data_IF_535011474966
#
_entry.id   IF_535011474966
#
_cell.length_a   1.000
_cell.length_b   1.000
_cell.length_c   1.000
_cell.angle_alpha   90.00
_cell.angle_beta   90.00
_cell.angle_gamma   90.00
#
_symmetry.space_group_name_H-M   'P 1'
#
loop_
_entity.id
_entity.type
_entity.pdbx_description
1 polymer ?
#
# COMPACT_ATOMS: atom_id res chain seq x y z
N UNK A 1 -5.74 1.49 4.70
CA UNK A 1 -5.12 1.10 3.37
C UNK A 1 -5.37 1.98 2.47
N UNK A 2 -5.20 1.93 1.37
CA UNK A 2 -4.91 3.38 0.38
C UNK A 2 -4.41 2.61 -0.80
N UNK A 3 -4.29 3.29 -1.98
CA UNK A 3 -3.14 3.02 -3.39
C UNK A 3 -3.16 4.39 -3.59
N UNK A 4 -1.63 3.95 -4.10
CA UNK A 4 -0.25 4.85 -4.24
C UNK A 4 -0.06 4.88 -5.79
N UNK A 5 0.54 5.53 -6.64
CA UNK A 5 0.74 5.65 -8.51
C UNK A 5 1.85 6.07 -8.41
N UNK A 6 2.89 5.15 -8.84
CA UNK A 6 3.98 4.94 -9.38
C UNK A 6 4.26 5.20 -10.68
N UNK A 7 5.42 5.39 -10.99
CA UNK A 7 5.92 6.07 -12.51
C UNK A 7 6.20 7.30 -12.56
N UNK A 8 6.33 8.06 -14.33
CA UNK A 8 7.05 9.20 -14.32
C UNK A 8 5.77 10.26 -13.95
N UNK A 9 6.62 11.29 -13.79
CA UNK A 9 6.16 12.72 -12.93
C UNK A 9 5.06 12.90 -14.07
N UNK A 10 5.49 13.23 -15.26
CA UNK A 10 4.53 13.43 -16.75
C UNK A 10 5.20 12.87 -17.76
N UNK A 11 4.33 12.65 -19.13
CA UNK A 11 4.37 12.96 -20.21
C UNK A 11 3.71 13.63 -20.50
N UNK A 12 3.61 14.74 -21.42
CA UNK A 12 3.09 15.30 -22.50
C UNK A 12 1.29 14.66 -22.52
N UNK A 13 0.43 15.79 -22.31
CA UNK A 13 -0.90 15.00 -22.62
C UNK A 13 -1.82 14.88 -21.50
N UNK A 14 -1.63 13.52 -21.03
CA UNK A 14 -2.84 13.79 -19.70
C UNK A 14 -2.23 13.69 -18.12
N UNK A 15 -2.92 14.44 -17.18
CA UNK A 15 -2.96 14.46 -15.98
C UNK A 15 -3.45 13.72 -14.81
N UNK A 16 -3.04 13.58 -13.59
CA UNK A 16 -3.72 13.20 -13.09
C UNK A 16 -3.55 11.07 -12.90
N UNK A 17 -4.75 10.86 -12.38
CA UNK A 17 -4.84 9.31 -12.26
C UNK A 17 -5.27 8.75 -13.51
N UNK A 18 -5.10 9.12 -14.75
CA UNK A 18 -5.74 8.76 -16.07
C UNK A 18 -4.27 8.83 -16.72
N UNK A 19 -3.33 8.95 -15.89
CA UNK A 19 -1.72 9.36 -17.12
C UNK A 19 -1.12 7.46 -17.01
N UNK A 20 -1.91 7.04 -18.26
CA UNK A 20 -2.16 5.04 -18.83
C UNK A 20 -0.16 5.02 -18.65
N UNK A 21 0.80 5.28 -18.11
CA UNK A 21 1.82 4.63 -17.80
C UNK A 21 2.19 4.28 -16.42
N UNK A 22 1.38 4.82 -15.44
CA UNK A 22 1.30 4.34 -14.20
C UNK A 22 1.59 2.98 -13.52
N UNK A 23 1.85 2.39 -12.65
CA UNK A 23 1.30 1.68 -11.94
C UNK A 23 0.77 1.77 -10.61
N UNK A 24 -0.79 0.84 -10.26
CA UNK A 24 -1.67 1.16 -9.56
C UNK A 24 -1.14 0.36 -8.35
N UNK A 25 -0.38 0.70 -7.21
CA UNK A 25 -0.36 -0.24 -5.66
C UNK A 25 -1.08 0.10 -5.15
N UNK A 26 -1.97 -0.57 -4.48
CA UNK A 26 -2.64 -1.35 -3.53
C UNK A 26 -2.16 -1.36 -1.98
N UNK A 27 -2.58 -0.60 -0.43
CA UNK A 27 -1.30 -1.10 0.28
C UNK A 27 -2.32 -1.52 1.45
N UNK A 28 -1.76 -2.29 2.28
CA UNK A 28 -2.51 -2.62 3.48
C UNK A 28 -1.75 -2.32 4.81
N UNK A 29 -1.89 -1.65 5.39
CA UNK A 29 -1.42 -1.27 6.87
C UNK A 29 -1.99 -2.07 8.02
N UNK A 30 -1.08 -2.84 8.53
CA UNK A 30 -1.42 -3.53 9.84
C UNK A 30 -1.00 -2.39 11.07
N UNK A 31 -1.81 -2.07 12.15
CA UNK A 31 -1.55 -1.27 13.20
C UNK A 31 -0.37 -1.41 13.90
N UNK A 32 0.07 -2.93 13.76
CA UNK A 32 1.33 -2.66 14.61
C UNK A 32 2.81 -2.72 13.93
N UNK A 33 2.49 -2.22 12.46
CA UNK A 33 3.19 -1.41 11.77
C UNK A 33 3.98 -2.13 10.03
N UNK A 34 3.41 -2.81 10.08
CA UNK A 34 3.38 -4.12 8.99
C UNK A 34 3.00 -3.60 7.74
N UNK A 35 3.10 -3.59 6.44
CA UNK A 35 2.57 -3.25 5.39
C UNK A 35 2.73 -4.65 4.25
N UNK A 36 1.17 -4.80 3.72
CA UNK A 36 1.45 -5.32 2.39
C UNK A 36 0.80 -4.83 1.40
N UNK A 37 1.75 -4.79 -0.03
CA UNK A 37 1.86 -4.35 -0.89
C UNK A 37 1.03 -5.15 -2.51
N UNK A 38 0.29 -4.92 -3.38
CA UNK A 38 0.36 -5.63 -4.15
C UNK A 38 -0.08 -4.89 -5.44
N UNK A 39 0.47 -5.14 -6.61
CA UNK A 39 -0.19 -4.11 -8.24
C UNK A 39 -1.14 -4.52 -8.94
N UNK A 40 -2.11 -3.73 -8.81
CA UNK A 40 -3.35 -3.87 -8.80
C UNK A 40 -3.37 -3.15 -10.62
N UNK A 41 -4.50 -4.03 -11.44
CA UNK A 41 -4.88 -3.62 -12.91
C UNK A 41 -5.83 -1.66 -12.73
N UNK A 42 -6.48 -2.07 -11.79
CA UNK A 42 -7.22 -0.91 -11.55
C UNK A 42 -7.45 -0.66 -10.43
N UNK A 43 -8.05 0.83 -9.53
CA UNK A 43 -8.68 0.90 -7.99
C UNK A 43 -10.35 0.62 -8.17
N UNK A 44 -10.66 -0.09 -9.27
CA UNK A 44 -12.40 -0.70 -8.86
C UNK A 44 -12.72 -1.35 -7.57
N UNK A 45 -13.39 -1.19 -7.08
CA UNK A 45 -14.34 -1.78 -6.34
C UNK A 45 -13.94 -3.74 -6.10
N UNK A 46 -13.97 -3.76 -6.95
CA UNK A 46 -14.40 -5.46 -7.57
C UNK A 46 -12.47 -5.99 -7.31
N UNK A 47 -11.65 -5.48 -7.98
CA UNK A 47 -10.60 -5.16 -7.69
C UNK A 47 -9.60 -5.46 -6.60
N UNK A 48 -9.93 -3.86 -6.01
CA UNK A 48 -9.55 -3.76 -4.26
C UNK A 48 -10.31 -4.90 -3.23
N UNK A 49 -11.37 -5.12 -3.65
CA UNK A 49 -12.17 -6.06 -2.63
C UNK A 49 -11.67 -7.85 -2.64
N UNK A 50 -11.06 -7.96 -3.66
CA UNK A 50 -10.96 -9.24 -4.00
C UNK A 50 -9.48 -9.18 -3.58
N UNK A 51 -8.12 -8.39 -3.39
CA UNK A 51 -7.20 -8.44 -3.06
C UNK A 51 -7.47 -8.55 -1.18
N UNK A 52 -8.48 -7.21 -0.38
CA UNK A 52 -8.79 -7.33 0.94
C UNK A 52 -9.33 -9.08 1.14
N UNK A 53 -9.81 -9.17 0.46
CA UNK A 53 -10.98 -10.51 0.86
C UNK A 53 -9.54 -11.45 1.03
N UNK A 54 -8.46 -11.87 -0.27
CA UNK A 54 -7.49 -12.35 0.27
C UNK A 54 -6.28 -12.33 1.37
N UNK A 55 -6.07 -11.02 1.70
CA UNK A 55 -4.97 -10.90 2.99
C UNK A 55 -5.72 -10.15 4.15
N UNK A 56 -6.81 -9.81 4.00
CA UNK A 56 -7.99 -9.81 5.31
C UNK A 56 -8.54 -10.41 6.45
N UNK A 57 -8.36 -10.73 7.84
CA UNK A 57 -9.29 -11.46 8.32
C UNK A 57 -10.74 -10.67 8.54
N UNK A 58 -11.89 -11.07 8.38
CA UNK A 58 -13.37 -10.98 8.62
C UNK A 58 -13.22 -10.02 9.69
N UNK A 59 -13.10 -10.46 10.86
CA UNK A 59 -12.91 -9.99 12.26
C UNK A 59 -12.16 -8.77 12.50
N UNK A 60 -11.34 -8.68 11.53
CA UNK A 60 -10.52 -7.12 11.50
C UNK A 60 -11.84 -5.59 11.47
N UNK A 61 -11.00 -4.69 11.97
CA UNK A 61 -11.67 -3.81 11.84
C UNK A 61 -11.03 -2.99 10.25
N UNK A 62 -11.66 -1.89 9.58
CA UNK A 62 -11.30 -1.67 8.24
C UNK A 62 -11.21 0.17 8.65
N UNK A 63 -9.96 0.48 8.49
CA UNK A 63 -9.76 1.85 7.84
C UNK A 63 -9.38 2.23 6.41
N UNK A 64 -10.10 3.41 5.37
CA UNK A 64 -9.72 3.34 4.36
C UNK A 64 -9.84 5.29 4.50
N UNK A 65 -9.74 5.30 3.48
CA UNK A 65 -10.07 6.86 2.81
C UNK A 65 -11.66 6.81 2.44
N UNK A 66 -12.26 7.71 2.14
CA UNK A 66 -13.61 8.28 1.57
C UNK A 66 -13.86 7.10 0.22
N UNK A 67 -13.12 6.91 -0.55
CA UNK A 67 -13.09 6.09 -2.26
C UNK A 67 -14.37 5.27 -1.95
N UNK A 68 -14.79 5.73 -3.61
CA UNK A 68 -16.26 4.16 -3.43
C UNK A 68 -15.76 2.83 -3.62
N UNK A 69 -14.12 2.94 -4.12
CA UNK A 69 -13.91 1.43 -4.31
C UNK A 69 -14.09 0.38 -3.01
N UNK A 70 -13.90 1.38 -1.79
CA UNK A 70 -14.13 0.98 -0.29
C UNK A 70 -15.22 0.38 0.19
N UNK A 71 -16.62 1.37 -0.71
CA UNK A 71 -18.26 1.17 -0.29
C UNK A 71 -18.47 -0.96 -0.35
N UNK A 72 -19.11 -0.99 0.86
CA UNK A 72 -19.95 -2.23 0.79
C UNK A 72 -18.72 -3.62 1.62
N UNK A 73 -17.81 -3.14 2.08
CA UNK A 73 -17.22 -4.16 3.47
C UNK A 73 -17.54 -4.73 4.22
N UNK A 74 -18.53 -3.87 5.07
CA UNK A 74 -19.15 -4.83 6.13
C UNK A 74 -20.29 -5.59 5.57
N UNK A 75 -20.82 -5.52 4.44
CA UNK A 75 -21.68 -6.17 3.78
C UNK A 75 -21.20 -7.62 3.27
N UNK A 76 -19.68 -7.05 2.94
CA UNK A 76 -19.17 -8.76 2.76
C UNK A 76 -18.26 -8.86 4.08
N UNK A 77 -19.10 -8.79 5.26
CA UNK A 77 -18.46 -9.81 6.49
C UNK A 77 -17.53 -8.82 7.68
N UNK A 78 -16.82 -7.93 7.11
CA UNK A 78 -15.94 -7.71 8.09
C UNK A 78 -16.61 -6.72 8.95
N UNK A 79 -15.70 -6.88 10.43
CA UNK A 79 -16.89 -6.54 11.57
C UNK A 79 -16.78 -5.22 11.56
N UNK A 80 -16.14 -4.09 11.40
CA UNK A 80 -16.13 -2.86 11.13
C UNK A 80 -15.49 -2.26 9.83
N UNK A 81 -15.96 -0.80 9.41
CA UNK A 81 -15.47 -0.27 8.38
C UNK A 81 -15.44 1.42 8.91
N UNK A 82 -14.31 2.00 8.94
CA UNK A 82 -14.10 3.25 9.48
C UNK A 82 -13.59 4.18 8.53
N UNK A 83 -14.46 5.16 7.52
CA UNK A 83 -13.99 6.18 6.64
C UNK A 83 -13.63 7.61 7.46
N UNK A 84 -12.04 7.57 6.90
CA UNK A 84 -11.42 9.43 7.24
C UNK A 84 -11.65 9.91 5.97
N UNK A 85 -12.28 11.28 6.64
CA UNK A 85 -12.77 11.85 5.42
C UNK A 85 -11.32 12.82 5.61
N UNK A 86 -10.81 13.24 4.45
CA UNK A 86 -9.98 14.15 4.02
C UNK A 86 -10.64 15.51 4.03
N UNK A 87 -11.23 16.24 5.02
CA UNK A 87 -11.84 17.43 4.43
C UNK A 87 -12.09 18.61 5.54
N UNK A 88 -12.93 17.77 6.50
CA UNK A 88 -12.91 18.30 7.87
C UNK A 88 -11.89 18.19 8.90
N UNK A 89 -11.53 19.43 9.25
CA UNK A 89 -10.30 19.59 10.25
C UNK A 89 -11.00 18.68 12.01
N UNK A 90 -11.17 17.60 11.74
CA UNK A 90 -11.42 16.33 12.78
C UNK A 90 -10.07 15.76 12.62
N UNK A 91 -8.72 16.78 13.22
CA UNK A 91 -7.70 15.96 14.03
C UNK A 91 -8.47 14.62 14.60
N UNK A 92 -8.23 13.43 13.61
CA UNK A 92 -8.08 11.89 14.21
C UNK A 92 -8.53 12.02 15.35
N UNK A 93 -10.24 11.51 15.42
CA UNK A 93 -10.43 10.69 16.77
C UNK A 93 -9.35 9.87 17.09
N UNK A 94 -8.68 9.57 17.87
CA UNK A 94 -7.66 8.16 18.45
C UNK A 94 -7.89 6.86 17.73
N UNK A 95 -9.12 6.61 16.60
CA UNK A 95 -9.84 5.73 16.71
C UNK A 95 -9.69 5.74 14.89
N UNK A 96 -9.44 6.45 13.86
CA UNK A 96 -9.31 6.13 12.94
C UNK A 96 -8.37 7.03 12.09
N UNK A 97 -6.88 6.26 11.74
CA UNK A 97 -5.94 6.44 11.72
C UNK A 97 -5.74 6.37 10.36
N UNK A 98 -5.01 6.63 8.92
CA UNK A 98 -4.58 6.09 7.77
C UNK A 98 -2.72 6.58 7.55
N UNK A 99 -2.58 7.91 8.85
CA UNK A 99 -0.74 7.94 9.17
C UNK A 99 -0.09 6.40 8.45
N UNK A 100 -0.05 5.92 9.28
CA UNK A 100 0.49 4.71 9.13
C UNK A 100 0.82 3.98 7.69
N UNK A 101 -0.23 4.29 6.58
CA UNK A 101 0.09 3.57 5.03
C UNK A 101 0.24 5.19 4.08
N UNK A 102 0.04 6.26 4.93
CA UNK A 102 1.01 7.25 3.78
C UNK A 102 2.56 7.51 4.41
N UNK A 103 2.59 6.81 5.50
CA UNK A 103 4.34 7.35 6.09
C UNK A 103 4.63 5.85 5.10
N UNK A 104 4.17 4.79 4.83
CA UNK A 104 5.11 4.02 3.81
C UNK A 104 4.80 4.57 2.41
N UNK A 105 4.07 4.91 1.81
CA UNK A 105 3.65 5.97 0.37
C UNK A 105 5.25 6.58 0.65
N UNK A 106 4.99 7.91 1.32
CA UNK A 106 6.16 8.71 1.14
C UNK A 106 7.55 8.04 1.34
N UNK A 107 7.73 7.17 2.46
CA UNK A 107 8.98 6.37 1.91
C UNK A 107 9.04 5.20 1.04
N UNK A 108 8.09 4.99 -0.04
CA UNK A 108 8.20 4.15 -1.27
C UNK A 108 8.79 5.22 -2.00
N UNK A 109 7.90 6.55 -2.31
CA UNK A 109 8.16 7.28 -3.34
C UNK A 109 9.57 7.86 -3.09
N UNK A 110 9.93 8.26 -1.92
CA UNK A 110 11.34 9.12 -1.74
C UNK A 110 12.79 7.75 -2.33
N UNK A 111 11.95 6.24 -1.94
CA UNK A 111 13.25 5.68 -2.00
C UNK A 111 13.24 4.77 -3.73
N UNK A 112 12.49 4.64 -4.40
CA UNK A 112 12.17 4.48 -5.27
C UNK A 112 12.19 5.86 -6.42
N UNK A 113 12.34 6.75 -5.74
CA UNK A 113 12.63 8.20 -6.48
C UNK A 113 14.02 8.57 -7.12
N UNK A 114 14.87 7.64 -6.09
CA UNK A 114 16.23 7.86 -6.26
C UNK A 114 16.69 6.50 -7.85
N UNK A 115 16.00 5.53 -7.86
CA UNK A 115 16.36 4.59 -8.57
C UNK A 115 15.63 4.97 -10.14
N UNK A 116 16.86 5.63 -10.70
CA UNK A 116 16.47 6.12 -12.03
C UNK A 116 16.22 4.94 -13.09
N UNK A 117 15.28 5.28 -14.07
CA UNK A 117 14.98 4.22 -15.10
C UNK A 117 14.72 2.74 -14.43
N UNK A 118 13.99 2.13 -13.59
CA UNK A 118 13.22 1.05 -13.43
C UNK A 118 12.39 0.22 -14.69
N UNK A 119 12.78 -0.39 -14.89
CA UNK A 119 12.10 -0.92 -16.17
C UNK A 119 10.35 -1.53 -15.52
N UNK A 120 9.73 -1.77 -16.36
CA UNK A 120 8.34 -2.03 -15.59
C UNK A 120 8.42 -3.53 -15.02
N UNK A 121 9.03 -4.47 -15.61
CA UNK A 121 9.15 -5.82 -15.31
C UNK A 121 9.66 -6.06 -14.05
N UNK A 122 10.73 -5.21 -13.48
CA UNK A 122 11.60 -4.80 -12.24
C UNK A 122 10.75 -4.04 -11.29
N UNK A 123 9.63 -3.63 -11.45
CA UNK A 123 9.22 -2.48 -10.36
C UNK A 123 8.70 -3.40 -9.42
N UNK A 124 7.86 -4.65 -9.64
CA UNK A 124 8.04 -5.73 -8.49
C UNK A 124 8.89 -6.31 -7.88
N UNK A 125 9.91 -6.26 -7.93
CA UNK A 125 10.80 -6.41 -6.90
C UNK A 125 11.64 -5.47 -5.96
N UNK A 126 11.35 -4.09 -6.99
CA UNK A 126 11.71 -2.57 -6.05
C UNK A 126 10.81 -2.62 -4.99
N UNK A 127 9.28 -2.82 -5.73
CA UNK A 127 8.64 -2.54 -4.58
C UNK A 127 8.72 -3.37 -3.53
N UNK A 128 9.14 -4.56 -3.55
CA UNK A 128 8.56 -5.59 -2.43
C UNK A 128 10.38 -5.65 -1.47
N UNK A 129 11.61 -5.33 -2.31
CA UNK A 129 12.78 -5.27 -1.42
C UNK A 129 12.13 -3.46 -0.66
N UNK A 130 11.25 -2.69 -1.25
CA UNK A 130 10.68 -1.47 -0.57
C UNK A 130 9.76 -1.67 0.98
N UNK A 131 9.33 -2.91 0.46
CA UNK A 131 7.87 -3.25 1.87
C UNK A 131 8.89 -4.03 2.77
N UNK A 132 9.55 -4.96 2.00
CA UNK A 132 10.45 -6.12 3.29
C UNK A 132 11.54 -5.01 3.61
N UNK A 133 11.93 -3.39 3.60
CA UNK A 133 12.63 -2.72 4.30
C UNK A 133 12.23 -2.36 5.51
N UNK A 134 11.14 -1.72 4.72
CA UNK A 134 9.65 -0.75 5.66
C UNK A 134 9.38 -1.56 6.68
N UNK A 135 8.76 -2.65 6.70
CA UNK A 135 8.65 -3.92 7.68
C UNK A 135 9.69 -4.35 8.73
N UNK A 136 11.23 -4.13 8.10
CA UNK A 136 12.09 -4.27 8.86
C UNK A 136 13.07 -2.54 9.46
N UNK A 137 11.99 -2.18 9.41
CA UNK A 137 12.53 -0.94 10.05
C UNK A 137 13.53 -0.70 10.95
N UNK A 138 13.27 -1.50 11.88
CA UNK A 138 13.38 -1.87 13.25
C UNK A 138 14.28 -2.72 13.62
N UNK A 139 14.62 -3.79 12.87
CA UNK A 139 15.52 -5.00 12.88
C UNK A 139 17.13 -4.63 11.98
N UNK A 140 17.95 -5.27 12.42
CA UNK A 140 18.89 -5.41 11.82
C UNK A 140 18.91 -6.34 10.92
N UNK A 141 18.58 -5.16 9.82
CA UNK A 141 18.40 -6.49 8.34
C UNK A 141 19.52 -6.99 7.99
N UNK A 142 20.82 -6.83 8.10
CA UNK A 142 22.03 -7.73 7.93
C UNK A 142 21.34 -9.29 8.44
N UNK A 143 21.45 -9.33 9.76
CA UNK A 143 21.54 -10.26 10.49
C UNK A 143 20.43 -11.17 9.65
N UNK A 144 19.48 -10.54 10.15
CA UNK A 144 17.85 -10.90 9.10
C UNK A 144 18.64 -11.83 7.96
N UNK A 145 19.01 -10.91 6.94
CA UNK A 145 19.51 -11.59 5.62
C UNK A 145 20.27 -12.71 5.83
N UNK A 146 21.13 -12.59 6.47
CA UNK A 146 22.14 -13.89 6.72
C UNK A 146 21.54 -15.11 7.60
N UNK A 147 20.28 -14.81 7.91
CA UNK A 147 19.38 -15.71 8.64
C UNK A 147 18.78 -16.51 7.27
N UNK A 148 17.98 -15.67 7.02
CA UNK A 148 17.19 -16.36 5.81
C UNK A 148 17.75 -17.22 4.58
N UNK A 149 19.50 -16.38 4.61
CA UNK A 149 20.21 -17.29 3.51
C UNK A 149 20.85 -18.40 4.15
N UNK A 150 21.08 -18.63 5.30
CA UNK A 150 20.96 -20.31 6.06
C UNK A 150 20.21 -21.02 5.87
N UNK A 151 18.81 -20.14 6.29
CA UNK A 151 17.42 -21.29 6.23
C UNK A 151 17.12 -21.40 4.95
N UNK A 152 17.46 -20.88 3.88
CA UNK A 152 17.26 -21.45 2.43
C UNK A 152 18.22 -20.59 1.26
N UNK A 153 19.23 -21.38 1.21
CA UNK A 153 20.53 -21.25 0.62
C UNK A 153 19.82 -21.14 -0.66
N UNK A 154 20.47 -20.36 -2.19
CA UNK A 154 20.36 -20.09 -3.13
C UNK A 154 20.58 -21.05 -3.94
#
# INVERSE_FOLDING_TARGET
MDESYFGPKRIRGKRGRGAGSKSIVFGLFKRNGWVYTEIVPDARKRTLQRVIRGKVSLDSIIHSDGWRGYHGLVDMGYAKHYRVAHGSNEFANDISHINGIESFWAYAKLRLGKIKGIRKEMFYLHLKETEFRFNHRRDNVYKLLLKLLRERPI
#
